data_IF_278023814699
#
_entry.id   IF_278023814699
#
_cell.length_a   1.000
_cell.length_b   1.000
_cell.length_c   1.000
_cell.angle_alpha   90.00
_cell.angle_beta   90.00
_cell.angle_gamma   90.00
#
_symmetry.space_group_name_H-M   'P 1'
#
loop_
_entity.id
_entity.type
_entity.pdbx_description
1 polymer ?
#
# COMPACT_ATOMS: atom_id res chain seq x y z
N UNK A 1 22.40 3.45 1.89
CA UNK A 1 21.44 3.91 2.46
C UNK A 1 20.44 3.14 3.13
N UNK A 2 19.72 2.16 3.96
CA UNK A 2 18.96 1.45 4.52
C UNK A 2 17.96 2.27 3.71
N UNK A 3 16.54 1.05 3.22
CA UNK A 3 15.22 1.07 2.83
C UNK A 3 14.87 1.19 3.98
N UNK A 4 14.29 2.44 4.65
CA UNK A 4 12.85 2.91 5.88
C UNK A 4 11.67 0.94 6.13
N UNK A 5 11.77 0.43 7.17
CA UNK A 5 11.09 -0.67 6.94
C UNK A 5 9.54 -0.30 6.85
N UNK A 6 8.76 -1.35 5.87
CA UNK A 6 7.53 -1.26 5.05
C UNK A 6 6.63 -0.60 6.45
N UNK A 7 5.63 0.53 6.08
CA UNK A 7 4.57 0.55 7.01
C UNK A 7 3.27 -0.42 6.97
N UNK A 8 3.17 -1.32 6.09
CA UNK A 8 2.54 -2.11 5.98
C UNK A 8 3.39 -3.37 4.93
N UNK A 9 2.35 -4.37 5.55
CA UNK A 9 2.70 -5.53 4.58
C UNK A 9 1.95 -6.45 5.03
N UNK A 10 1.63 -7.43 4.01
CA UNK A 10 0.42 -8.47 3.83
C UNK A 10 1.09 -9.35 2.16
N UNK A 11 -0.10 -10.43 3.10
CA UNK A 11 0.23 -11.76 1.76
C UNK A 11 -1.41 -12.20 1.63
N UNK A 12 -2.26 -11.56 0.39
CA UNK A 12 -3.46 -12.75 0.22
C UNK A 12 -3.26 -14.00 0.14
N UNK A 13 -4.05 -14.75 1.03
CA UNK A 13 -4.06 -16.35 0.97
C UNK A 13 -4.55 -16.78 0.02
N UNK A 14 -5.55 -15.66 -1.41
CA UNK A 14 -6.03 -16.46 -2.09
C UNK A 14 -5.06 -16.70 -3.34
N UNK A 15 -3.78 -16.11 -3.52
CA UNK A 15 -3.23 -16.09 -4.89
C UNK A 15 -1.96 -15.68 -4.56
N UNK A 16 -1.57 -15.74 -3.06
CA UNK A 16 -0.29 -15.23 -2.32
C UNK A 16 0.00 -14.32 -2.97
N UNK A 17 -0.63 -13.25 -3.43
CA UNK A 17 -0.25 -11.68 -3.56
C UNK A 17 0.72 -11.02 -2.46
N UNK A 18 1.77 -10.06 -2.49
CA UNK A 18 2.26 -9.61 -1.58
C UNK A 18 2.04 -8.21 -1.75
N UNK A 19 1.29 -7.43 -0.72
CA UNK A 19 1.26 -5.83 -0.74
C UNK A 19 2.19 -4.85 0.13
N UNK A 20 3.02 -4.59 0.27
CA UNK A 20 4.04 -3.42 0.84
C UNK A 20 3.69 -1.87 0.69
N UNK A 21 3.40 -1.22 1.11
CA UNK A 21 3.26 0.19 1.52
C UNK A 21 4.50 0.39 2.30
N UNK A 22 4.92 1.82 1.66
CA UNK A 22 6.30 2.66 2.13
C UNK A 22 5.95 3.48 2.20
N UNK A 23 6.59 4.76 2.73
CA UNK A 23 6.81 6.45 3.01
C UNK A 23 7.92 6.26 1.82
N UNK A 24 7.87 7.91 1.20
CA UNK A 24 9.22 8.45 -0.09
C UNK A 24 8.73 9.58 0.10
N UNK A 25 9.89 10.22 1.32
CA UNK A 25 10.39 11.72 1.21
C UNK A 25 11.11 11.55 0.13
N UNK A 26 11.00 13.12 -0.35
CA UNK A 26 12.04 13.29 -1.18
C UNK A 26 12.97 14.40 -0.37
N UNK A 27 14.22 14.63 -0.64
CA UNK A 27 14.93 15.60 -0.64
C UNK A 27 14.78 17.43 -0.36
N UNK A 28 14.60 17.99 0.65
CA UNK A 28 14.31 19.51 0.41
C UNK A 28 12.62 19.49 0.71
N UNK A 29 12.18 18.99 1.51
CA UNK A 29 11.01 19.22 2.01
C UNK A 29 9.72 18.69 0.97
N UNK A 30 9.79 17.95 0.30
CA UNK A 30 8.55 18.12 -1.01
C UNK A 30 7.96 17.19 -0.07
N UNK A 31 6.84 16.75 -0.62
CA UNK A 31 5.60 16.03 -0.52
C UNK A 31 6.14 14.52 0.20
N UNK A 32 5.34 14.07 0.95
CA UNK A 32 5.98 12.46 1.07
C UNK A 32 4.75 12.03 0.32
N UNK A 33 5.19 11.38 -0.41
CA UNK A 33 4.09 9.76 -0.94
C UNK A 33 4.11 8.61 -0.36
N UNK A 34 2.99 8.02 -0.65
CA UNK A 34 3.01 6.50 -0.22
C UNK A 34 3.45 5.57 -1.36
N UNK A 35 4.75 4.95 -1.26
CA UNK A 35 4.90 4.00 -2.36
C UNK A 35 4.11 2.72 -2.42
N UNK A 36 3.04 2.24 -3.30
CA UNK A 36 2.48 0.86 -3.34
C UNK A 36 2.84 -0.28 -3.94
N UNK A 37 3.96 -1.46 -3.21
CA UNK A 37 3.99 -2.27 -4.14
C UNK A 37 3.10 -3.83 -4.22
N UNK A 38 2.48 -3.88 -4.88
CA UNK A 38 1.92 -5.29 -5.18
C UNK A 38 3.09 -6.40 -6.13
N UNK A 39 2.86 -7.57 -5.85
CA UNK A 39 3.84 -8.30 -6.55
C UNK A 39 2.62 -9.83 -6.52
N UNK A 40 2.62 -10.25 -7.77
CA UNK A 40 1.77 -11.39 -8.14
C UNK A 40 2.98 -12.17 -8.58
N UNK A 41 3.47 -13.55 -8.03
CA UNK A 41 4.67 -14.34 -8.57
C UNK A 41 5.28 -13.26 -9.13
N UNK A 42 6.07 -13.29 -10.56
CA UNK A 42 7.09 -12.81 -11.49
C UNK A 42 6.68 -10.95 -11.81
N UNK A 43 5.57 -11.15 -11.61
CA UNK A 43 4.76 -9.48 -11.99
C UNK A 43 4.99 -8.41 -10.77
N UNK A 44 5.12 -7.27 -10.75
CA UNK A 44 5.20 -5.82 -9.83
C UNK A 44 4.91 -5.07 -10.28
N UNK A 45 3.82 -4.61 -9.65
CA UNK A 45 3.33 -3.11 -9.87
C UNK A 45 3.64 -1.95 -8.78
N UNK A 46 4.12 -1.29 -9.25
CA UNK A 46 4.90 -0.28 -7.92
C UNK A 46 4.27 1.02 -8.45
N UNK A 47 3.70 1.98 -7.94
CA UNK A 47 3.14 3.09 -8.04
C UNK A 47 3.10 4.25 -6.81
N UNK A 48 3.17 5.28 -6.53
CA UNK A 48 3.03 6.30 -5.93
C UNK A 48 1.72 7.67 -5.26
N UNK A 49 1.10 7.46 -4.74
CA UNK A 49 0.27 8.08 -4.29
C UNK A 49 0.17 8.87 -3.39
N UNK A 50 -0.30 10.21 -3.40
CA UNK A 50 -0.17 11.20 -2.38
C UNK A 50 -0.94 11.28 -1.24
N UNK A 51 -1.10 11.69 -0.03
CA UNK A 51 -1.94 11.98 1.46
C UNK A 51 -3.23 11.49 0.98
N UNK A 52 -3.90 12.60 -0.11
CA UNK A 52 -5.39 12.57 -0.19
C UNK A 52 -5.73 11.36 -1.21
N UNK A 53 -5.34 10.73 -1.92
CA UNK A 53 -5.42 9.74 -2.70
C UNK A 53 -5.48 8.34 -1.56
N UNK A 54 -4.45 8.31 -0.77
CA UNK A 54 -4.23 7.29 -0.08
C UNK A 54 -5.48 7.11 1.29
N UNK A 55 -5.75 8.11 1.92
CA UNK A 55 -7.08 8.36 2.84
C UNK A 55 -8.06 8.20 1.91
N UNK A 56 -8.78 8.22 0.11
CA UNK A 56 -9.75 8.15 -0.21
C UNK A 56 -9.70 6.24 -0.09
N UNK A 57 -8.55 5.71 -0.30
CA UNK A 57 -8.55 4.16 -0.94
C UNK A 57 -8.64 3.49 0.33
N UNK A 58 -7.93 3.85 1.16
CA UNK A 58 -8.35 3.39 2.86
C UNK A 58 -9.29 3.75 3.50
N UNK A 59 -10.23 4.31 3.10
CA UNK A 59 -11.77 4.21 3.46
C UNK A 59 -12.44 3.69 2.59
N UNK A 60 -12.34 3.29 0.94
CA UNK A 60 -12.86 2.58 0.20
C UNK A 60 -12.57 1.05 0.81
N UNK A 61 -11.51 0.55 1.40
CA UNK A 61 -10.79 -1.02 1.23
C UNK A 61 -11.34 -1.62 2.98
N UNK A 62 -11.86 -0.25 3.89
CA UNK A 62 -12.32 -0.42 5.30
C UNK A 62 -14.22 -0.87 4.99
N UNK A 63 -14.92 0.22 4.15
CA UNK A 63 -15.98 0.43 3.84
C UNK A 63 -16.36 -0.58 3.16
N UNK A 64 -15.79 -1.33 2.43
CA UNK A 64 -15.69 -2.87 2.10
C UNK A 64 -15.71 -4.04 2.54
N UNK A 65 -15.03 -4.01 3.34
CA UNK A 65 -15.26 -5.13 4.40
C UNK A 65 -15.72 -5.35 5.65
N UNK A 66 -16.12 -3.93 6.06
CA UNK A 66 -17.63 -3.91 6.85
C UNK A 66 -18.82 -4.64 6.21
N UNK A 67 -18.73 -4.73 4.89
CA UNK A 67 -20.31 -4.59 4.42
C UNK A 67 -20.26 -6.58 4.24
N UNK A 68 -18.96 -7.12 4.37
CA UNK A 68 -18.74 -8.77 4.25
C UNK A 68 -19.64 -9.57 5.68
N UNK A 69 -19.94 -10.61 5.44
CA UNK A 69 -20.67 -11.24 6.84
C UNK A 69 -19.53 -11.69 7.37
N UNK A 70 -19.46 -11.31 8.67
CA UNK A 70 -18.75 -11.51 9.65
C UNK A 70 -19.01 -12.94 10.15
N UNK A 71 -17.90 -13.81 9.76
CA UNK A 71 -18.33 -15.41 9.94
C UNK A 71 -18.69 -15.31 11.79
#
# INVERSE_FOLDING_TARGET
MSRPPPLFQTRSPLRGEEIELQQVDFEGGGMSLLRTRIREKSRFTVFDIDPATAEAWGRALVAWAERQPRG
#
